data_IF_225719628316
#
_entry.id   IF_225719628316
#
_cell.length_a   1.000
_cell.length_b   1.000
_cell.length_c   1.000
_cell.angle_alpha   90.00
_cell.angle_beta   90.00
_cell.angle_gamma   90.00
#
_symmetry.space_group_name_H-M   'P 1'
#
loop_
_entity.id
_entity.type
_entity.pdbx_description
1 polymer ?
#
# COMPACT_ATOMS: atom_id res chain seq x y z
N UNK A 1 -3.69 -29.73 0.14
CA UNK A 1 -1.41 -29.38 -0.12
C UNK A 1 -2.14 -27.49 -0.59
N UNK A 2 -2.78 -27.81 -1.53
CA UNK A 2 -2.56 -26.13 -2.17
C UNK A 2 -3.12 -24.95 -1.12
N UNK A 3 -4.00 -25.43 -0.21
CA UNK A 3 -4.46 -24.67 0.63
C UNK A 3 -3.61 -24.15 1.78
N UNK A 4 -2.45 -24.89 2.55
CA UNK A 4 -1.53 -24.10 3.25
C UNK A 4 -1.10 -23.42 2.54
N UNK A 5 -0.49 -23.50 1.00
CA UNK A 5 0.62 -22.89 0.42
C UNK A 5 -0.02 -21.34 0.34
N UNK A 6 -1.42 -21.14 -0.32
CA UNK A 6 -1.81 -20.20 -0.46
C UNK A 6 -2.04 -19.36 1.14
N UNK A 7 -2.40 -20.09 1.93
CA UNK A 7 -1.97 -19.71 3.51
C UNK A 7 -1.17 -18.69 3.68
N UNK A 8 0.29 -19.53 3.42
CA UNK A 8 1.59 -19.44 3.01
C UNK A 8 1.88 -17.88 2.95
N UNK A 9 1.32 -17.94 1.70
CA UNK A 9 1.89 -16.63 0.90
C UNK A 9 0.76 -15.23 1.17
N UNK A 10 -0.72 -15.53 1.47
CA UNK A 10 -0.99 -14.37 2.31
C UNK A 10 -0.57 -14.34 3.52
N UNK A 11 0.11 -15.02 4.44
CA UNK A 11 0.92 -14.77 5.42
C UNK A 11 1.90 -13.99 5.53
N UNK A 12 2.74 -14.21 4.44
CA UNK A 12 4.20 -13.74 4.04
C UNK A 12 4.20 -12.25 3.36
N UNK A 13 2.70 -12.54 2.74
CA UNK A 13 2.53 -10.82 1.81
C UNK A 13 2.06 -10.04 3.38
N UNK A 14 0.92 -10.31 4.02
CA UNK A 14 1.02 -9.40 5.75
C UNK A 14 2.36 -9.40 6.50
N UNK A 15 3.05 -9.76 6.56
CA UNK A 15 4.18 -9.92 7.28
C UNK A 15 5.21 -8.70 6.27
N UNK A 16 4.96 -8.66 5.12
CA UNK A 16 5.82 -7.91 4.00
C UNK A 16 5.73 -6.85 4.04
N UNK A 17 3.86 -6.94 4.04
CA UNK A 17 3.10 -5.16 4.09
C UNK A 17 1.94 -5.09 4.98
N UNK A 18 2.82 -4.84 6.45
CA UNK A 18 1.35 -4.57 7.42
C UNK A 18 1.18 -3.48 7.28
N UNK A 19 -0.56 -3.69 7.77
CA UNK A 19 -1.44 -2.95 7.64
C UNK A 19 -1.88 -2.69 6.17
N UNK A 20 -1.94 -3.55 5.12
CA UNK A 20 -2.50 -3.20 3.87
C UNK A 20 -3.71 -3.80 3.72
N UNK A 21 -4.30 -3.70 2.79
CA UNK A 21 -6.24 -3.33 2.64
C UNK A 21 -6.27 -4.81 1.70
N UNK A 22 -7.49 -5.54 1.91
CA UNK A 22 -8.10 -6.62 1.29
C UNK A 22 -7.52 -6.50 -0.23
N UNK A 23 -7.96 -5.67 -0.65
CA UNK A 23 -7.85 -5.33 -1.68
C UNK A 23 -6.38 -5.65 -2.74
N UNK A 24 -5.76 -4.64 -1.60
CA UNK A 24 -4.53 -5.21 -2.35
C UNK A 24 -3.53 -6.57 -2.13
N UNK A 25 -3.64 -6.91 -1.45
CA UNK A 25 -3.70 -8.69 -0.74
C UNK A 25 -4.30 -9.11 -1.63
N UNK A 26 -5.53 -9.04 -2.36
CA UNK A 26 -5.89 -10.27 -3.68
C UNK A 26 -5.10 -9.70 -5.10
N UNK A 27 -4.87 -8.13 -5.27
CA UNK A 27 -4.42 -8.08 -6.53
C UNK A 27 -3.40 -8.62 -6.66
N UNK A 28 -2.41 -8.22 -5.95
CA UNK A 28 -0.87 -8.77 -5.99
C UNK A 28 -0.71 -9.80 -5.52
N UNK A 29 -1.82 -10.98 -5.17
CA UNK A 29 -1.49 -12.46 -5.26
C UNK A 29 -1.96 -12.94 -5.96
N UNK A 30 -2.81 -12.00 -6.67
CA UNK A 30 -4.13 -12.65 -8.43
C UNK A 30 -5.05 -13.47 -7.60
N UNK A 31 -5.72 -13.26 -6.74
CA UNK A 31 -6.20 -14.45 -5.79
C UNK A 31 -7.92 -14.37 -6.14
N UNK A 32 -8.68 -14.78 -5.90
CA UNK A 32 -10.44 -14.60 -5.86
C UNK A 32 -10.82 -14.27 -4.50
N UNK A 33 -11.99 -13.53 -4.24
CA UNK A 33 -12.39 -13.27 -3.20
C UNK A 33 -12.51 -14.10 -2.00
N UNK A 34 -13.03 -15.21 -2.49
CA UNK A 34 -13.74 -16.35 -1.99
C UNK A 34 -12.48 -17.46 -0.84
N UNK A 35 -11.17 -17.26 -2.11
CA UNK A 35 -9.86 -17.71 -1.32
C UNK A 35 -9.36 -17.02 -0.49
N UNK A 36 -9.36 -15.63 -0.50
CA UNK A 36 -8.67 -14.39 0.36
C UNK A 36 -9.40 -14.35 1.35
N UNK A 37 -10.26 -14.65 1.62
CA UNK A 37 -11.63 -14.14 2.71
C UNK A 37 -11.58 -15.16 3.77
N UNK A 38 -11.39 -16.54 3.35
CA UNK A 38 -11.14 -17.94 3.64
C UNK A 38 -10.06 -18.10 4.57
N UNK A 39 -8.88 -17.87 3.55
CA UNK A 39 -7.27 -17.72 4.22
C UNK A 39 -7.04 -16.19 5.39
N UNK A 40 -7.99 -15.28 4.94
CA UNK A 40 -7.39 -14.54 6.00
C UNK A 40 -8.18 -14.90 7.81
N UNK A 41 -9.46 -15.25 7.36
CA UNK A 41 -10.26 -15.90 8.49
C UNK A 41 -9.41 -16.71 9.21
N UNK A 42 -9.13 -17.85 8.83
CA UNK A 42 -8.33 -18.95 8.80
C UNK A 42 -6.91 -17.99 9.95
N UNK A 43 -6.62 -17.22 9.14
CA UNK A 43 -4.91 -16.30 9.83
C UNK A 43 -5.77 -15.75 10.81
N UNK A 44 -6.63 -15.17 10.84
CA UNK A 44 -7.13 -14.16 12.02
C UNK A 44 -6.85 -15.43 13.23
N UNK A 45 -8.01 -16.68 13.13
CA UNK A 45 -8.56 -16.95 13.83
C UNK A 45 -7.78 -17.91 14.57
N UNK A 46 -6.60 -18.66 13.81
CA UNK A 46 -5.30 -19.15 14.39
C UNK A 46 -4.12 -18.03 14.79
N UNK A 47 -4.73 -16.63 14.54
CA UNK A 47 -3.94 -15.74 15.61
C UNK A 47 -2.24 -15.29 15.05
N UNK A 48 -2.40 -15.45 13.97
CA UNK A 48 -1.28 -15.20 12.82
C UNK A 48 -1.25 -13.38 12.10
N UNK A 49 -2.82 -13.40 11.76
CA UNK A 49 -2.79 -11.96 11.25
C UNK A 49 -3.67 -11.36 12.50
N UNK A 50 -3.89 -10.38 12.99
CA UNK A 50 -4.84 -9.64 12.76
C UNK A 50 -4.93 -8.32 11.97
N UNK A 51 -6.73 -8.17 12.30
CA UNK A 51 -7.02 -6.98 11.26
C UNK A 51 -7.67 -5.84 12.48
N UNK A 52 -7.63 -4.72 11.90
CA UNK A 52 -7.93 -3.50 12.24
C UNK A 52 -8.84 -2.38 11.46
N UNK A 53 -10.01 -1.88 12.08
CA UNK A 53 -10.76 -1.30 11.18
C UNK A 53 -9.65 0.27 10.90
N UNK A 54 -9.64 0.88 9.39
CA UNK A 54 -9.35 2.20 9.54
C UNK A 54 -10.60 2.63 8.12
N UNK A 55 -11.00 3.62 9.00
CA UNK A 55 -12.57 4.25 7.93
C UNK A 55 -13.44 3.00 7.95
N UNK A 56 -13.72 2.93 6.23
CA UNK A 56 -14.64 1.05 5.97
C UNK A 56 -13.39 0.09 6.12
N UNK A 57 -12.43 0.22 5.35
CA UNK A 57 -11.43 -0.90 5.17
C UNK A 57 -10.49 -1.35 6.28
N UNK A 58 -10.67 -3.03 6.11
CA UNK A 58 -9.79 -3.75 7.25
C UNK A 58 -8.57 -4.04 6.44
N UNK A 59 -7.40 -3.35 7.73
CA UNK A 59 -5.92 -3.38 7.56
C UNK A 59 -5.70 -4.70 8.17
N UNK A 60 -4.23 -5.40 7.94
CA UNK A 60 -4.25 -6.86 8.42
C UNK A 60 -2.75 -6.88 8.75
N UNK A 61 -2.27 -6.80 9.76
CA UNK A 61 -0.75 -7.23 10.00
C UNK A 61 -0.95 -8.39 10.63
N UNK A 62 0.67 -8.80 10.81
CA UNK A 62 0.68 -10.04 11.46
C UNK A 62 1.14 -9.38 13.12
N UNK A 63 0.50 -10.82 13.76
CA UNK A 63 0.78 -11.02 15.25
C UNK A 63 1.82 -11.30 15.46
N UNK A 64 2.53 -10.99 16.60
CA UNK A 64 3.56 -11.07 17.33
C UNK A 64 5.08 -11.01 16.63
N UNK A 65 5.06 -9.80 16.05
CA UNK A 65 6.05 -8.72 14.87
C UNK A 65 5.90 -7.20 15.69
N UNK A 66 6.84 -7.22 16.02
CA UNK A 66 7.01 -5.16 16.47
C UNK A 66 6.85 -4.96 14.88
N UNK A 67 5.61 -4.08 14.67
CA UNK A 67 5.75 -3.06 13.28
C UNK A 67 5.69 -2.33 13.84
N UNK A 68 7.06 -1.42 13.33
CA UNK A 68 7.37 -0.05 13.81
C UNK A 68 6.09 0.60 13.56
N UNK A 69 5.69 1.19 14.57
CA UNK A 69 4.63 2.23 14.05
C UNK A 69 4.55 3.57 13.20
N UNK A 70 5.76 3.43 12.89
CA UNK A 70 5.91 4.44 11.59
C UNK A 70 4.78 4.66 10.95
N UNK A 71 4.34 6.08 10.41
CA UNK A 71 3.19 6.66 9.70
C UNK A 71 3.16 5.45 8.81
N UNK A 72 2.08 4.42 8.49
CA UNK A 72 1.68 3.74 7.58
C UNK A 72 1.82 4.11 6.16
N UNK A 73 3.20 3.80 5.54
CA UNK A 73 3.69 3.74 4.49
C UNK A 73 3.38 3.20 3.55
N UNK A 74 1.76 3.16 3.03
CA UNK A 74 1.76 2.03 2.09
C UNK A 74 2.58 1.49 1.04
N UNK A 75 2.69 0.81 0.44
CA UNK A 75 3.73 0.37 -0.31
C UNK A 75 4.01 1.37 -1.42
N UNK A 76 2.78 1.52 -1.92
CA UNK A 76 2.68 2.43 -2.75
C UNK A 76 3.15 4.21 -2.62
N UNK A 77 3.29 4.61 -1.38
CA UNK A 77 3.70 5.81 -0.75
C UNK A 77 4.95 5.43 -0.75
N UNK A 78 5.39 4.41 -0.26
CA UNK A 78 7.17 4.02 -0.49
C UNK A 78 7.68 4.21 -2.17
N UNK A 79 6.71 3.84 -2.94
CA UNK A 79 6.86 3.36 -4.24
C UNK A 79 7.04 4.97 -4.97
N UNK A 80 5.93 5.90 -4.46
CA UNK A 80 6.10 6.76 -5.02
C UNK A 80 6.99 7.35 -4.64
N UNK A 81 7.44 8.02 -3.36
CA UNK A 81 8.52 8.58 -2.83
C UNK A 81 10.22 7.95 -3.85
N UNK A 82 9.92 6.61 -3.54
CA UNK A 82 11.43 6.53 -4.92
C UNK A 82 11.16 7.28 -5.75
N UNK A 83 10.21 6.36 -6.32
CA UNK A 83 10.12 7.27 -7.80
C UNK A 83 10.61 8.71 -8.11
N UNK A 84 10.62 9.25 -7.19
CA UNK A 84 10.38 10.72 -7.38
C UNK A 84 12.05 11.28 -6.34
N UNK A 85 12.95 10.44 -5.79
CA UNK A 85 14.06 10.28 -5.51
C UNK A 85 15.41 11.00 -6.90
N UNK A 86 15.25 11.49 -7.79
CA UNK A 86 15.87 10.87 -8.70
C UNK A 86 15.55 12.63 -9.22
N UNK A 87 15.24 13.38 -8.60
CA UNK A 87 14.51 14.63 -8.68
C UNK A 87 14.22 15.25 -9.74
N UNK A 88 13.25 14.74 -10.81
CA UNK A 88 12.88 14.58 -11.93
C UNK A 88 11.02 14.92 -11.19
N UNK A 89 10.72 16.22 -11.61
CA UNK A 89 9.07 16.33 -10.90
C UNK A 89 8.34 15.40 -11.74
N UNK A 90 7.18 14.67 -11.24
CA UNK A 90 6.67 14.03 -12.16
C UNK A 90 5.13 14.31 -11.52
N UNK A 91 4.20 14.36 -13.00
CA UNK A 91 2.60 15.00 -12.65
C UNK A 91 2.21 13.42 -12.20
N UNK A 92 0.60 13.30 -11.38
CA UNK A 92 -0.18 12.73 -11.54
C UNK A 92 -0.53 11.29 -12.41
N UNK A 93 -0.26 11.62 -13.68
CA UNK A 93 -0.86 10.62 -14.46
C UNK A 93 0.98 9.91 -14.76
N UNK A 94 2.22 10.53 -14.87
CA UNK A 94 3.47 9.72 -14.86
C UNK A 94 3.49 9.11 -13.70
N UNK A 95 3.11 9.26 -12.92
CA UNK A 95 3.02 8.06 -11.74
C UNK A 95 2.15 7.26 -11.40
N UNK A 96 1.19 7.21 -12.58
CA UNK A 96 0.15 6.10 -12.43
C UNK A 96 0.51 5.26 -13.20
N UNK A 97 0.87 5.61 -14.19
CA UNK A 97 1.92 4.85 -15.19
C UNK A 97 2.93 4.31 -14.65
N UNK A 98 3.78 4.95 -14.14
CA UNK A 98 5.03 4.30 -13.73
C UNK A 98 5.02 3.09 -13.08
N UNK A 99 3.80 3.37 -12.24
CA UNK A 99 3.42 2.41 -10.43
C UNK A 99 2.20 1.60 -10.95
N UNK A 100 1.99 1.53 -12.35
CA UNK A 100 0.59 0.43 -12.75
C UNK A 100 -0.85 0.56 -12.07
N UNK A 101 -0.99 1.88 -11.60
CA UNK A 101 -2.05 1.96 -10.56
C UNK A 101 -3.02 3.07 -11.16
N UNK A 102 -4.52 3.15 -10.46
CA UNK A 102 -5.02 4.08 -11.16
C UNK A 102 -4.82 5.28 -10.53
N UNK A 103 -5.03 6.36 -11.19
CA UNK A 103 -4.88 7.66 -11.47
C UNK A 103 -5.66 8.07 -10.37
N UNK A 104 -7.08 7.68 -9.53
CA UNK A 104 -7.37 8.00 -8.74
C UNK A 104 -6.64 7.35 -7.28
N UNK A 105 -6.21 6.52 -7.26
CA UNK A 105 -5.53 5.85 -6.26
C UNK A 105 -4.27 6.42 -6.51
N UNK A 106 -3.24 7.13 -7.32
CA UNK A 106 -2.38 7.92 -7.00
C UNK A 106 -2.49 8.92 -6.75
N UNK A 107 -3.61 9.74 -7.03
CA UNK A 107 -4.22 11.58 -6.61
C UNK A 107 -4.17 11.18 -4.75
N UNK A 108 -4.50 10.12 -4.31
CA UNK A 108 -4.73 10.09 -3.15
C UNK A 108 -3.52 9.67 -2.52
N UNK A 109 -2.79 9.18 -2.68
CA UNK A 109 -1.46 8.66 -1.49
C UNK A 109 -0.92 9.99 -2.15
N UNK A 110 -0.90 10.77 -3.13
CA UNK A 110 -0.03 11.86 -3.33
C UNK A 110 -0.86 12.80 -2.53
N UNK A 111 -1.45 13.42 -2.19
CA UNK A 111 -2.50 13.94 -1.70
C UNK A 111 -2.13 14.02 0.16
N UNK A 112 -2.18 12.40 0.71
CA UNK A 112 -1.74 12.08 2.06
C UNK A 112 0.13 12.66 2.06
N UNK A 113 0.88 12.21 0.80
CA UNK A 113 1.97 12.33 1.20
C UNK A 113 2.00 14.27 1.28
N UNK A 114 1.66 14.74 0.63
CA UNK A 114 1.88 16.04 0.85
C UNK A 114 1.75 16.71 2.01
N UNK A 115 0.37 16.30 2.60
CA UNK A 115 -0.21 16.78 3.63
C UNK A 115 0.95 16.37 4.92
N UNK A 116 1.53 15.19 4.58
CA UNK A 116 2.64 14.87 5.51
C UNK A 116 3.66 16.09 5.64
N UNK A 117 3.99 16.53 4.11
CA UNK A 117 5.23 17.52 4.35
C UNK A 117 6.02 16.55 3.23
N UNK A 118 5.70 15.27 2.96
CA UNK A 118 7.08 14.29 1.91
C UNK A 118 7.13 14.82 0.64
N UNK A 119 6.18 15.71 0.44
CA UNK A 119 5.90 16.05 -0.57
C UNK A 119 5.44 17.25 -0.79
N UNK A 120 6.61 18.00 -2.57
CA UNK A 120 5.69 19.55 -2.32
C UNK A 120 5.21 19.28 -3.83
N UNK A 121 4.10 20.10 -4.36
CA UNK A 121 4.07 20.23 -5.56
C UNK A 121 4.21 21.65 -6.20
N UNK A 122 4.33 21.96 -7.46
CA UNK A 122 4.53 22.76 -8.10
C UNK A 122 3.97 22.84 -9.45
N UNK A 123 3.04 24.08 -10.12
CA UNK A 123 2.43 24.11 -11.28
C UNK A 123 3.40 24.88 -12.23
N UNK A 124 3.06 24.24 -13.56
CA UNK A 124 4.50 23.68 -14.51
C UNK A 124 2.93 24.30 -15.65
N UNK A 125 2.35 25.82 -16.08
CA UNK A 125 1.49 25.98 -16.59
C UNK A 125 0.01 24.97 -15.88
N UNK A 126 -0.36 24.39 -16.67
CA UNK A 126 -1.76 23.03 -16.55
C UNK A 126 -1.02 22.08 -15.84
N UNK A 127 -0.03 21.59 -15.86
CA UNK A 127 0.33 20.13 -14.96
C UNK A 127 0.65 20.78 -13.60
N UNK A 128 0.36 19.77 -12.78
CA UNK A 128 0.96 19.67 -11.23
C UNK A 128 1.64 18.46 -11.61
N UNK A 129 3.22 18.99 -11.00
CA UNK A 129 3.81 17.71 -10.61
C UNK A 129 4.36 18.08 -9.04
N UNK A 130 5.06 16.83 -8.50
CA UNK A 130 5.16 16.21 -7.22
C UNK A 130 6.91 16.09 -7.08
N UNK A 131 7.36 16.50 -6.13
CA UNK A 131 8.57 16.80 -5.95
C UNK A 131 8.97 16.10 -4.59
N UNK A 132 10.28 15.63 -3.93
CA UNK A 132 10.57 15.08 -2.78
C UNK A 132 10.72 15.97 -1.85
N UNK A 133 10.19 16.72 -1.32
CA UNK A 133 10.61 17.55 0.08
C UNK A 133 12.07 17.46 0.36
N UNK A 134 13.13 17.87 0.12
CA UNK A 134 14.49 17.79 0.59
C UNK A 134 14.80 17.92 2.36
N UNK A 135 15.02 17.29 2.67
CA UNK A 135 15.03 16.94 4.38
C UNK A 135 17.02 17.71 4.74
#
# INVERSE_FOLDING_TARGET
MLDQFVRGQIYGYVRANPGDCYSSIRNSLELSNGVVTYHLDILETEGFVRAEIEGTHKRFFPVGVKVDPGPLLHRLQQQILALLTDRTGMNQKEIAENLEVSRQLAGYHLGELERRGELESRFWGRLKRYYLVAL
#
